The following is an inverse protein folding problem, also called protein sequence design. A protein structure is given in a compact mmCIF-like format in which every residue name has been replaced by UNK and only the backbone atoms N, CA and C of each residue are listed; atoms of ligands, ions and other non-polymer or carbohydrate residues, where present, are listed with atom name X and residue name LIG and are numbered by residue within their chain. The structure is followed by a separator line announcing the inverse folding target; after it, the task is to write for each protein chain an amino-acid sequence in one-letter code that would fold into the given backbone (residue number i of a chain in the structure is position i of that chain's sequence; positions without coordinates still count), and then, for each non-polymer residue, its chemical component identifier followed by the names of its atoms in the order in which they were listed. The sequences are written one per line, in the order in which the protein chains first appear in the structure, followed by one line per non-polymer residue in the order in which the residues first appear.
data_IF_696518480113
#
_entry.id   IF_696518480113
#
_cell.length_a   1.000
_cell.length_b   1.000
_cell.length_c   1.000
_cell.angle_alpha   90.00
_cell.angle_beta   90.00
_cell.angle_gamma   90.00
#
_symmetry.space_group_name_H-M   'P 1'
#
loop_
_entity.id
_entity.type
_entity.pdbx_description
1 polymer ?
#
# COMPACT_ATOMS: atom_id res chain seq x y z
N UNK A 1 -7.40 16.31 4.98
CA UNK A 1 -6.69 15.82 4.37
C UNK A 1 -5.24 16.60 5.83
N UNK A 2 -4.67 15.89 6.32
CA UNK A 2 -3.68 16.47 7.57
C UNK A 2 -2.75 16.62 6.38
N UNK A 3 -1.84 17.58 6.51
CA UNK A 3 -0.72 18.05 5.61
C UNK A 3 0.06 17.51 6.22
N UNK A 4 1.43 17.49 6.12
CA UNK A 4 2.34 16.92 7.12
C UNK A 4 2.79 17.98 7.82
N UNK A 5 3.69 18.03 9.39
CA UNK A 5 4.40 18.93 9.74
C UNK A 5 5.55 18.93 10.51
N UNK A 6 6.18 19.94 11.04
CA UNK A 6 7.00 19.52 11.36
C UNK A 6 7.38 20.41 13.06
N UNK A 7 8.51 20.26 13.88
CA UNK A 7 8.45 20.59 14.90
C UNK A 7 9.90 20.35 15.50
N UNK A 8 10.22 21.23 16.36
CA UNK A 8 11.88 21.53 17.04
C UNK A 8 11.72 20.80 18.38
N UNK A 9 12.24 19.85 18.62
CA UNK A 9 12.73 19.54 20.15
C UNK A 9 13.90 19.95 20.88
N UNK A 10 13.66 20.91 22.26
CA UNK A 10 14.95 20.98 22.03
C UNK A 10 14.96 20.44 23.89
N UNK A 11 16.23 19.74 24.30
CA UNK A 11 16.62 19.58 25.54
C UNK A 11 17.06 20.84 26.86
N UNK A 12 15.75 21.16 28.02
CA UNK A 12 16.18 22.28 28.56
C UNK A 12 17.01 21.94 30.08
N UNK A 13 17.41 20.03 30.07
CA UNK A 13 17.99 19.62 31.50
C UNK A 13 16.87 19.23 32.04
N UNK A 14 17.26 18.42 33.10
CA UNK A 14 16.69 17.95 34.31
C UNK A 14 15.29 17.11 34.42
N UNK A 15 15.22 16.49 33.16
CA UNK A 15 14.22 16.22 32.22
C UNK A 15 12.65 17.12 31.74
N UNK A 16 13.65 17.82 31.82
CA UNK A 16 12.50 18.47 30.77
C UNK A 16 13.05 19.39 29.71
N UNK A 17 11.90 19.08 28.66
CA UNK A 17 11.66 19.78 26.76
C UNK A 17 11.06 20.70 26.57
N UNK A 18 12.02 21.38 25.53
CA UNK A 18 10.61 22.28 24.86
C UNK A 18 10.58 22.30 23.64
N UNK A 19 9.23 22.30 23.15
CA UNK A 19 9.07 21.73 21.81
C UNK A 19 8.15 23.71 21.00
N UNK A 20 8.96 23.71 20.00
CA UNK A 20 9.06 24.66 19.17
C UNK A 20 9.15 24.69 18.00
N UNK A 21 9.05 25.91 16.97
CA UNK A 21 9.25 26.32 15.58
C UNK A 21 7.72 25.32 14.79
N UNK A 22 6.87 25.01 15.19
CA UNK A 22 5.84 24.59 14.82
C UNK A 22 5.55 24.94 13.52
N UNK A 23 5.83 24.11 12.55
CA UNK A 23 5.26 24.26 10.85
C UNK A 23 4.03 23.28 10.35
N UNK A 24 3.17 23.64 10.08
CA UNK A 24 2.29 23.17 9.77
C UNK A 24 1.36 24.00 8.22
N UNK A 25 1.37 23.18 6.94
CA UNK A 25 0.93 23.64 5.87
C UNK A 25 1.42 24.62 5.30
N UNK A 26 2.95 24.71 5.25
CA UNK A 26 4.07 26.09 5.65
C UNK A 26 4.13 27.55 6.36
N UNK A 27 2.76 27.28 7.07
CA UNK A 27 2.72 28.05 8.18
C UNK A 27 3.72 28.05 9.50
N UNK A 28 4.03 29.49 10.01
CA UNK A 28 5.02 28.99 11.01
C UNK A 28 4.34 29.30 11.95
N UNK A 29 3.98 28.57 12.71
CA UNK A 29 3.48 28.86 14.21
C UNK A 29 4.91 29.52 15.94
N UNK A 30 4.73 30.58 15.92
CA UNK A 30 5.71 30.96 16.91
C UNK A 30 4.89 30.58 18.42
N UNK A 31 5.26 29.25 18.70
CA UNK A 31 4.64 28.89 19.96
C UNK A 31 6.19 27.89 20.57
N UNK A 32 6.13 28.13 21.79
CA UNK A 32 7.15 27.21 22.77
C UNK A 32 6.36 26.47 23.69
N UNK A 33 6.25 25.23 23.47
CA UNK A 33 5.74 24.65 24.44
C UNK A 33 6.56 23.76 25.76
N UNK A 34 6.50 23.77 27.02
CA UNK A 34 7.17 23.15 27.52
C UNK A 34 6.53 22.20 28.64
N UNK A 35 7.60 20.91 28.71
CA UNK A 35 7.48 20.22 29.50
C UNK A 35 8.03 19.45 30.29
N UNK A 36 7.58 18.12 31.05
CA UNK A 36 8.63 16.85 31.26
C UNK A 36 8.52 15.81 30.33
N UNK A 37 9.42 14.94 30.18
CA UNK A 37 9.55 13.72 29.58
C UNK A 37 7.95 12.92 30.56
N UNK A 38 7.44 12.54 29.33
CA UNK A 38 5.91 11.29 30.02
C UNK A 38 5.06 12.33 29.96
N UNK A 39 5.00 13.73 30.17
CA UNK A 39 3.60 15.01 29.96
C UNK A 39 2.82 14.63 28.87
N UNK A 40 2.08 14.78 28.92
CA UNK A 40 0.87 15.32 27.81
C UNK A 40 0.91 16.76 27.01
N UNK A 41 1.73 16.85 26.34
CA UNK A 41 1.88 18.50 25.77
C UNK A 41 0.56 19.06 24.76
N UNK A 42 -0.31 19.54 25.33
CA UNK A 42 -0.85 20.31 24.45
C UNK A 42 -0.23 21.37 23.12
N UNK A 43 -0.11 21.30 21.83
CA UNK A 43 0.90 21.98 21.11
C UNK A 43 -0.46 21.98 19.62
N UNK A 44 0.40 23.36 18.93
CA UNK A 44 -0.84 23.52 17.52
C UNK A 44 -0.83 22.34 16.66
N UNK A 45 0.04 21.55 16.73
CA UNK A 45 -0.66 20.39 15.74
C UNK A 45 -1.04 19.14 16.44
N UNK A 46 -1.58 19.25 17.56
CA UNK A 46 -2.31 18.33 18.48
C UNK A 46 -1.35 18.23 19.73
N UNK A 47 -1.81 16.88 20.77
CA UNK A 47 -1.71 16.56 21.93
C UNK A 47 -0.79 15.57 21.44
N UNK A 48 0.55 15.74 22.21
CA UNK A 48 1.92 14.73 21.82
C UNK A 48 2.82 14.27 23.20
N UNK A 49 3.05 13.29 23.46
CA UNK A 49 3.55 12.40 24.37
C UNK A 49 5.56 12.13 24.21
N UNK A 50 6.17 12.67 24.83
CA UNK A 50 7.55 12.37 24.32
C UNK A 50 8.41 11.71 25.38
N UNK A 51 9.02 10.40 25.30
CA UNK A 51 9.60 9.48 25.85
C UNK A 51 11.09 9.46 25.65
N UNK A 52 11.84 9.77 26.57
CA UNK A 52 13.38 9.63 26.02
C UNK A 52 13.69 7.99 26.15
N UNK A 53 14.90 7.98 24.53
CA UNK A 53 15.04 6.13 24.23
C UNK A 53 16.47 5.89 25.22
N UNK A 54 16.13 4.80 25.70
CA UNK A 54 16.90 3.87 27.08
C UNK A 54 18.39 4.39 26.84
N UNK A 55 18.75 4.48 25.46
CA UNK A 55 20.47 4.73 24.53
C UNK A 55 20.32 6.39 24.91
N UNK A 56 19.44 7.05 24.95
CA UNK A 56 19.50 8.26 24.19
C UNK A 56 19.25 9.38 25.71
N UNK A 57 19.82 9.54 27.25
CA UNK A 57 19.15 10.10 27.76
C UNK A 57 19.24 11.79 27.80
N UNK A 58 20.11 12.02 26.57
CA UNK A 58 20.59 13.64 26.69
C UNK A 58 21.04 13.73 25.34
N UNK A 59 20.29 14.76 24.77
CA UNK A 59 20.96 15.29 23.64
C UNK A 59 21.47 16.95 23.91
N UNK A 60 22.44 17.34 22.86
CA UNK A 60 22.31 18.47 23.18
C UNK A 60 21.87 19.40 22.14
N UNK A 61 22.16 19.21 20.67
CA UNK A 61 21.41 19.38 19.93
C UNK A 61 20.25 19.44 19.55
N UNK A 62 19.15 20.20 19.32
CA UNK A 62 17.59 20.38 18.80
C UNK A 62 17.96 19.46 18.17
N UNK A 63 16.21 18.70 18.11
CA UNK A 63 16.44 17.12 17.23
C UNK A 63 15.09 18.17 16.43
N UNK A 64 14.70 18.25 14.91
CA UNK A 64 13.91 18.38 14.16
C UNK A 64 13.20 17.39 14.06
N UNK A 65 11.61 17.32 14.41
CA UNK A 65 11.00 16.19 13.96
C UNK A 65 10.07 16.77 12.79
N UNK A 66 9.86 15.67 12.14
CA UNK A 66 9.03 15.60 10.67
C UNK A 66 8.12 14.31 10.90
N UNK A 67 6.29 14.79 10.86
CA UNK A 67 5.50 13.82 10.07
C UNK A 67 4.95 14.29 9.18
N UNK A 68 4.60 13.25 8.40
CA UNK A 68 4.27 13.21 6.89
C UNK A 68 3.12 12.03 6.76
N UNK A 69 1.92 12.38 6.14
CA UNK A 69 0.80 11.65 5.58
C UNK A 69 1.27 9.95 5.19
N UNK A 70 1.13 8.82 5.11
CA UNK A 70 1.76 7.04 4.50
C UNK A 70 1.61 7.98 3.16
N UNK A 71 1.24 8.27 2.42
CA UNK A 71 1.05 8.58 1.25
C UNK A 71 2.03 9.82 0.58
N UNK A 72 2.76 10.63 1.42
CA UNK A 72 3.65 11.91 1.07
C UNK A 72 4.47 10.99 1.18
N UNK A 73 5.02 10.05 2.71
CA UNK A 73 6.25 9.05 2.82
C UNK A 73 6.31 8.25 1.70
N UNK A 74 5.56 7.37 0.58
CA UNK A 74 5.52 6.05 -0.20
C UNK A 74 6.08 7.25 -1.20
N UNK A 75 5.46 8.29 -1.50
CA UNK A 75 5.82 9.24 -2.63
C UNK A 75 7.07 9.29 -2.70
N UNK A 76 7.99 9.63 -1.45
CA UNK A 76 9.02 10.52 -1.32
C UNK A 76 10.06 8.55 -1.26
N UNK A 77 9.94 7.72 -0.86
CA UNK A 77 10.69 6.74 -0.77
C UNK A 77 10.57 5.79 -2.71
N UNK A 78 9.32 6.15 -3.09
CA UNK A 78 9.54 5.59 -4.26
C UNK A 78 10.61 6.60 -5.06
N UNK A 79 10.32 7.90 -5.07
CA UNK A 79 11.56 8.82 -5.56
C UNK A 79 12.76 8.36 -5.38
N UNK A 80 13.36 7.73 -4.34
CA UNK A 80 14.68 7.29 -4.21
C UNK A 80 14.63 5.30 -4.33
N UNK A 81 13.92 4.87 -4.74
CA UNK A 81 14.11 3.98 -5.60
C UNK A 81 14.30 3.66 -7.14
N UNK A 82 15.55 2.43 -7.35
CA UNK A 82 15.63 2.83 -8.12
C UNK A 82 15.35 0.68 -9.52
N UNK A 83 14.75 1.30 -9.84
CA UNK A 83 14.29 -0.29 -10.44
C UNK A 83 14.67 -0.81 -11.70
N UNK A 84 16.12 -1.62 -12.03
CA UNK A 84 16.39 -2.21 -13.16
C UNK A 84 15.99 -3.46 -13.52
N UNK A 85 16.45 -4.13 -15.01
CA UNK A 85 16.72 -5.11 -15.51
C UNK A 85 17.96 -5.72 -15.33
N UNK A 86 18.26 -7.04 -14.19
CA UNK A 86 19.68 -7.35 -14.54
C UNK A 86 20.18 -7.34 -15.56
N UNK A 87 19.64 -8.00 -16.72
CA UNK A 87 20.21 -7.51 -18.22
C UNK A 87 19.42 -7.33 -19.58
N UNK A 88 19.83 -7.35 -20.32
CA UNK A 88 18.86 -7.48 -22.03
C UNK A 88 18.11 -8.65 -22.18
N UNK A 89 18.72 -9.46 -21.90
CA UNK A 89 17.68 -11.07 -22.18
C UNK A 89 17.38 -11.22 -20.49
N UNK A 90 16.91 -11.30 -19.63
CA UNK A 90 16.66 -11.61 -18.33
C UNK A 90 15.42 -10.62 -17.71
N UNK A 91 14.48 -11.66 -17.35
CA UNK A 91 13.12 -11.61 -16.84
C UNK A 91 13.65 -11.29 -14.88
N UNK A 92 14.68 -10.64 -14.19
CA UNK A 92 15.49 -10.56 -13.74
C UNK A 92 15.56 -9.26 -13.05
N UNK A 93 14.46 -8.51 -12.23
CA UNK A 93 14.28 -7.23 -11.54
C UNK A 93 15.32 -6.51 -10.28
N UNK A 94 16.37 -5.66 -10.69
CA UNK A 94 16.79 -5.45 -9.82
C UNK A 94 16.45 -4.46 -8.90
N UNK A 95 16.17 -4.15 -7.50
CA UNK A 95 15.69 -3.28 -7.02
C UNK A 95 16.57 -2.29 -6.03
N UNK A 96 16.87 -1.39 -5.96
CA UNK A 96 17.93 -0.45 -4.98
C UNK A 96 17.31 0.88 -4.59
N UNK A 97 17.52 0.98 -3.32
CA UNK A 97 17.34 2.23 -2.71
C UNK A 97 18.23 2.24 -1.92
N UNK A 98 18.49 4.29 -1.57
CA UNK A 98 19.66 4.61 -0.65
C UNK A 98 19.11 5.27 0.29
N UNK A 99 19.01 4.63 1.67
CA UNK A 99 18.60 5.66 3.18
C UNK A 99 19.64 5.92 3.90
N UNK A 100 19.94 6.20 4.82
CA UNK A 100 20.74 6.55 5.48
C UNK A 100 20.43 5.26 6.76
N UNK A 101 19.77 4.57 6.85
CA UNK A 101 19.18 3.42 7.57
C UNK A 101 18.94 2.10 6.78
N UNK A 102 20.15 1.17 6.29
CA UNK A 102 19.85 0.37 5.37
C UNK A 102 18.94 -0.58 5.79
N UNK A 103 18.63 -1.26 6.90
CA UNK A 103 17.44 -1.72 7.63
C UNK A 103 16.14 -1.19 7.31
N UNK A 104 16.09 0.13 7.19
CA UNK A 104 14.62 0.56 6.55
C UNK A 104 14.84 0.55 5.03
N UNK A 105 15.45 0.84 4.53
CA UNK A 105 15.78 0.33 2.58
C UNK A 105 14.97 -1.39 2.84
N UNK A 106 15.82 -1.98 3.01
CA UNK A 106 15.36 -2.97 3.26
C UNK A 106 14.07 -3.95 3.68
N UNK A 107 13.27 -3.00 4.61
CA UNK A 107 11.88 -3.43 4.74
C UNK A 107 11.09 -3.01 4.01
N UNK A 108 11.27 -1.28 3.31
CA UNK A 108 10.69 -0.99 2.24
C UNK A 108 10.87 -1.86 0.86
N UNK A 109 11.50 -2.26 0.84
CA UNK A 109 11.71 -2.90 -0.67
C UNK A 109 11.16 -4.30 -0.49
N UNK A 110 11.23 -4.87 0.71
CA UNK A 110 10.22 -6.53 1.38
C UNK A 110 9.35 -6.35 1.26
N UNK A 111 8.48 -5.20 1.54
CA UNK A 111 7.34 -4.61 1.78
C UNK A 111 6.08 -4.66 0.49
N UNK A 112 7.58 -3.76 -0.68
CA UNK A 112 7.11 -3.40 -1.79
C UNK A 112 6.90 -4.82 -2.78
N UNK A 113 7.58 -5.66 -2.46
CA UNK A 113 7.47 -6.99 -3.06
C UNK A 113 6.32 -8.51 -2.26
N UNK A 114 5.91 -7.91 -1.46
CA UNK A 114 4.66 -8.64 -0.84
C UNK A 114 3.57 -7.94 -1.27
N UNK A 115 3.23 -6.34 -1.57
CA UNK A 115 2.35 -5.91 -1.89
C UNK A 115 2.32 -6.46 -3.45
N UNK A 116 3.12 -6.70 -4.14
CA UNK A 116 3.37 -6.84 -5.67
C UNK A 116 2.42 -8.44 -5.57
N UNK A 117 3.24 -9.35 -4.81
CA UNK A 117 2.95 -10.39 -4.73
C UNK A 117 1.36 -10.78 -4.72
N UNK A 118 0.64 -10.13 -3.33
CA UNK A 118 -0.64 -9.94 -3.15
C UNK A 118 -1.54 -9.62 -4.03
N UNK A 119 -1.23 -8.84 -4.81
CA UNK A 119 -2.42 -8.15 -6.27
C UNK A 119 -2.02 -8.93 -7.09
N UNK A 120 -0.89 -9.45 -7.59
CA UNK A 120 -0.67 -10.33 -8.49
C UNK A 120 -1.48 -11.52 -8.42
N UNK A 121 -1.41 -12.05 -7.38
CA UNK A 121 -2.08 -13.24 -6.97
C UNK A 121 -3.53 -12.97 -7.14
N UNK A 122 -4.17 -11.48 -6.81
CA UNK A 122 -5.68 -11.37 -6.80
C UNK A 122 -5.67 -10.94 -8.18
N UNK A 123 -5.15 -10.33 -9.04
CA UNK A 123 -5.64 -10.31 -9.82
C UNK A 123 -5.41 -11.87 -11.16
N UNK A 124 -4.60 -12.85 -11.15
CA UNK A 124 -4.80 -14.09 -11.47
C UNK A 124 -5.94 -15.33 -11.10
N UNK A 125 -6.23 -14.72 -9.63
CA UNK A 125 -7.66 -15.17 -9.01
C UNK A 125 -8.80 -14.55 -10.13
N UNK A 126 -8.94 -13.30 -10.02
CA UNK A 126 -10.03 -12.65 -10.20
C UNK A 126 -9.88 -13.14 -11.90
N UNK A 127 -9.18 -13.24 -12.73
CA UNK A 127 -8.51 -13.83 -14.04
C UNK A 127 -9.12 -15.34 -14.12
N UNK A 128 -9.16 -16.03 -13.62
CA UNK A 128 -9.40 -17.54 -13.56
C UNK A 128 -11.40 -17.17 -13.13
N UNK A 129 -11.94 -16.54 -12.38
CA UNK A 129 -12.91 -16.24 -11.94
C UNK A 129 -13.57 -16.32 -13.19
N UNK A 130 -13.31 -14.89 -13.74
CA UNK A 130 -14.28 -14.52 -14.68
C UNK A 130 -13.80 -15.44 -15.88
N UNK A 131 -13.11 -16.15 -15.93
CA UNK A 131 -13.00 -16.98 -17.48
C UNK A 131 -14.17 -18.83 -16.75
N UNK A 132 -13.77 -18.28 -15.46
CA UNK A 132 -15.25 -19.31 -15.39
C UNK A 132 -16.05 -19.20 -15.40
N UNK A 133 -16.62 -17.99 -14.89
CA UNK A 133 -18.23 -17.63 -15.35
C UNK A 133 -18.46 -17.72 -16.99
N UNK A 134 -17.33 -16.88 -18.04
CA UNK A 134 -17.76 -16.85 -19.30
C UNK A 134 -17.82 -18.31 -19.64
N UNK A 135 -17.50 -19.34 -19.00
CA UNK A 135 -17.57 -20.60 -19.74
C UNK A 135 -18.75 -21.02 -19.17
N UNK A 136 -19.36 -20.68 -18.07
CA UNK A 136 -20.09 -21.33 -17.70
C UNK A 136 -21.56 -20.80 -17.93
N UNK A 137 -21.30 -19.01 -18.69
CA UNK A 137 -22.51 -18.57 -19.38
C UNK A 137 -22.34 -19.37 -20.52
N UNK A 138 -21.49 -19.44 -21.58
CA UNK A 138 -21.32 -20.12 -22.81
C UNK A 138 -22.01 -21.39 -22.93
N UNK A 139 -22.22 -22.06 -21.93
CA UNK A 139 -22.67 -23.66 -21.54
C UNK A 139 -23.91 -23.29 -21.41
N UNK A 140 -24.18 -22.64 -20.94
CA UNK A 140 -25.84 -22.24 -20.39
C UNK A 140 -26.04 -22.33 -21.97
N UNK A 141 -25.71 -21.31 -22.58
CA UNK A 141 -26.25 -21.17 -24.43
C UNK A 141 -25.99 -22.00 -25.51
N UNK A 142 -25.28 -22.85 -24.99
CA UNK A 142 -25.04 -24.19 -26.10
C UNK A 142 -25.95 -25.29 -25.54
N UNK A 143 -26.21 -25.66 -24.05
CA UNK A 143 -27.52 -26.45 -23.83
C UNK A 143 -28.50 -25.71 -24.27
N UNK A 144 -28.80 -24.84 -24.29
CA UNK A 144 -30.37 -24.34 -24.67
C UNK A 144 -30.05 -24.73 -26.21
N UNK A 145 -29.57 -23.80 -27.07
CA UNK A 145 -29.37 -24.29 -28.41
C UNK A 145 -29.45 -26.22 -29.22
N UNK A 146 -28.59 -26.59 -28.12
CA UNK A 146 -28.44 -28.07 -28.48
C UNK A 146 -29.59 -28.84 -28.03
N UNK A 147 -30.60 -28.02 -27.17
CA UNK A 147 -31.67 -28.79 -26.48
C UNK A 147 -32.80 -28.52 -27.43
N UNK A 148 -32.96 -27.18 -28.55
CA UNK A 148 -33.59 -26.43 -29.31
C UNK A 148 -33.40 -27.53 -31.08
N UNK A 149 -32.27 -27.73 -30.69
CA UNK A 149 -32.07 -28.25 -32.18
C UNK A 149 -32.45 -29.86 -32.12
N UNK A 150 -32.09 -30.41 -30.97
CA UNK A 150 -32.62 -32.08 -30.67
C UNK A 150 -34.13 -32.14 -30.76
N UNK A 151 -35.31 -30.94 -29.96
CA UNK A 151 -36.58 -31.20 -30.52
C UNK A 151 -36.84 -30.46 -32.00
N UNK A 152 -36.32 -30.12 -32.67
CA UNK A 152 -36.77 -29.96 -34.13
C UNK A 152 -36.12 -31.16 -34.97
N UNK A 153 -35.22 -31.86 -34.17
CA UNK A 153 -35.29 -32.88 -35.39
C UNK A 153 -35.69 -34.03 -34.80
N UNK A 154 -36.25 -34.40 -33.61
CA UNK A 154 -37.33 -35.12 -33.37
C UNK A 154 -38.87 -34.73 -33.65
N UNK A 155 -39.30 -33.80 -33.66
CA UNK A 155 -40.29 -33.49 -34.35
C UNK A 155 -40.14 -33.43 -36.44
N UNK A 156 -38.88 -33.03 -37.14
CA UNK A 156 -38.70 -33.37 -38.38
C UNK A 156 -39.20 -34.95 -38.91
N UNK A 157 -38.13 -36.24 -37.57
CA UNK A 157 -38.41 -37.26 -37.45
C UNK A 157 -40.08 -37.61 -37.03
N UNK A 158 -40.26 -36.90 -36.62
CA UNK A 158 -42.40 -37.75 -36.28
C UNK A 158 -42.97 -37.80 -37.33
N UNK A 159 -42.47 -36.08 -38.35
CA UNK A 159 -43.48 -35.69 -39.48
C UNK A 159 -43.27 -36.12 -40.46
N UNK A 160 -42.14 -36.79 -40.75
CA UNK A 160 -41.23 -37.98 -41.64
C UNK A 160 -41.68 -39.40 -42.18
N UNK A 161 -41.95 -39.69 -40.50
CA UNK A 161 -42.14 -41.20 -40.16
C UNK A 161 -40.78 -42.07 -40.51
N UNK A 162 -39.29 -41.33 -40.21
CA UNK A 162 -38.53 -41.88 -39.84
C UNK A 162 -37.90 -42.56 -38.73
N UNK A 163 -37.89 -43.76 -38.55
CA UNK A 163 -37.90 -44.58 -37.21
C UNK A 163 -35.96 -44.39 -37.10
N UNK A 164 -35.54 -44.55 -36.32
CA UNK A 164 -34.33 -44.58 -35.83
C UNK A 164 -33.89 -46.40 -36.57
N UNK A 165 -33.10 -46.42 -37.64
CA UNK A 165 -32.04 -47.34 -38.21
C UNK A 165 -30.97 -47.39 -37.11
N UNK A 166 -31.20 -48.91 -36.45
CA UNK A 166 -29.91 -49.15 -35.45
C UNK A 166 -29.04 -49.21 -36.45
#
# INVERSE_FOLDING_TARGET
PYSGFTFTVHNEGKGRISVSDFRFQNEKIKQKVVGAYGDTLQTPVGSMVIYPMETVKKFDNPIRVSWSTSMNAAKSYCSKMGISLSGKETSVLVFSMNDTYPSRAASIISALIDVYNEVWITNKNRSAINTTDFINERLVVIEKELGAVEEALKQYKASNNLTDIK
#
